data_IF_004418530100
#
_entry.id   IF_004418530100
#
_cell.length_a   1.000
_cell.length_b   1.000
_cell.length_c   1.000
_cell.angle_alpha   90.00
_cell.angle_beta   90.00
_cell.angle_gamma   90.00
#
_symmetry.space_group_name_H-M   'P 1'
#
loop_
_entity.id
_entity.type
_entity.pdbx_description
1 polymer ?
#
# COMPACT_ATOMS: atom_id res chain seq x y z
N UNK A 1 -57.48 66.21 17.68
CA UNK A 1 -57.85 64.98 17.33
C UNK A 1 -56.82 64.40 16.43
N UNK A 2 -55.57 63.62 17.44
CA UNK A 2 -54.00 63.35 16.75
C UNK A 2 -53.66 61.63 16.75
N UNK A 3 -53.98 61.48 15.48
CA UNK A 3 -53.73 60.04 15.23
C UNK A 3 -52.63 59.69 15.15
N UNK A 4 -51.90 58.86 16.51
CA UNK A 4 -50.76 58.22 15.77
C UNK A 4 -50.62 56.92 15.47
N UNK A 5 -50.13 56.62 14.40
CA UNK A 5 -49.25 55.55 13.89
C UNK A 5 -48.27 54.89 14.27
N UNK A 6 -48.61 53.79 14.93
CA UNK A 6 -47.72 52.69 15.09
C UNK A 6 -47.39 51.76 13.97
N UNK A 7 -45.65 52.31 14.42
CA UNK A 7 -44.93 51.27 13.36
C UNK A 7 -44.44 49.95 13.81
N UNK A 8 -45.00 48.83 13.65
CA UNK A 8 -44.73 47.35 13.90
C UNK A 8 -43.30 47.24 12.76
N UNK A 9 -41.80 47.12 13.55
CA UNK A 9 -41.06 46.52 13.12
C UNK A 9 -41.03 45.10 13.59
N UNK A 10 -41.46 44.53 12.34
CA UNK A 10 -41.13 42.70 12.41
C UNK A 10 -39.78 42.77 12.26
N UNK A 11 -39.03 42.03 13.21
CA UNK A 11 -37.33 41.39 13.08
C UNK A 11 -37.70 40.14 12.49
N UNK A 12 -37.25 39.69 10.93
CA UNK A 12 -37.09 38.44 10.80
C UNK A 12 -35.09 38.47 11.10
N UNK A 13 -35.73 37.64 12.47
CA UNK A 13 -33.82 36.70 12.72
C UNK A 13 -33.90 35.52 11.84
N UNK A 14 -33.08 35.83 10.90
CA UNK A 14 -32.90 34.78 10.19
C UNK A 14 -31.92 34.29 10.87
N UNK A 15 -32.35 32.60 11.56
CA UNK A 15 -31.27 31.26 12.23
C UNK A 15 -30.37 30.75 11.05
N UNK A 16 -29.21 31.66 10.64
CA UNK A 16 -28.13 30.95 10.41
C UNK A 16 -27.55 29.70 11.10
N UNK A 17 -28.01 28.20 11.15
CA UNK A 17 -28.09 27.52 11.48
C UNK A 17 -26.30 27.11 10.36
N UNK A 18 -25.20 26.79 11.51
CA UNK A 18 -24.34 26.29 10.64
C UNK A 18 -24.58 25.16 9.56
N UNK A 19 -24.50 25.63 8.54
CA UNK A 19 -24.29 24.15 7.61
C UNK A 19 -22.64 23.40 8.08
N UNK A 20 -23.09 22.47 9.03
CA UNK A 20 -21.84 21.88 8.61
C UNK A 20 -21.41 21.09 7.68
N UNK A 21 -21.09 21.27 6.92
CA UNK A 21 -19.87 20.60 5.44
C UNK A 21 -19.66 19.85 6.36
N UNK A 22 -20.13 18.36 6.36
CA UNK A 22 -19.66 16.90 6.86
C UNK A 22 -18.68 16.99 5.20
N UNK A 23 -17.44 16.63 6.19
CA UNK A 23 -16.68 16.40 4.73
C UNK A 23 -17.74 14.94 4.01
N UNK A 24 -18.04 15.33 3.01
CA UNK A 24 -18.66 13.87 2.19
C UNK A 24 -17.32 13.04 1.45
N UNK A 25 -17.44 11.73 1.87
CA UNK A 25 -15.92 10.85 1.90
C UNK A 25 -16.61 9.69 0.35
N UNK A 26 -16.02 9.27 -0.28
CA UNK A 26 -16.20 8.53 -1.31
C UNK A 26 -16.30 6.92 -0.15
N UNK A 27 -17.41 6.25 -1.27
CA UNK A 27 -18.01 5.34 -0.52
C UNK A 27 -18.59 4.35 -1.86
N UNK A 28 -18.90 2.99 -1.57
CA UNK A 28 -19.31 2.13 -2.13
C UNK A 28 -21.02 2.37 -2.42
N UNK A 29 -21.15 2.57 -3.94
CA UNK A 29 -22.81 2.21 -4.24
C UNK A 29 -22.75 1.27 -5.06
N UNK A 30 -23.35 0.07 -4.74
CA UNK A 30 -23.67 -0.78 -5.73
C UNK A 30 -22.12 -1.60 -5.84
N UNK A 31 -22.24 -1.45 -7.73
CA UNK A 31 -20.97 -2.57 -7.85
C UNK A 31 -19.94 -1.54 -8.42
N UNK A 32 -20.05 0.06 -7.64
CA UNK A 32 -18.94 1.37 -7.95
C UNK A 32 -18.70 1.59 -6.34
N UNK A 33 -17.13 1.80 -7.11
CA UNK A 33 -16.98 3.20 -6.18
C UNK A 33 -17.75 4.68 -6.13
N UNK A 34 -17.88 5.52 -5.69
CA UNK A 34 -18.07 6.64 -5.70
C UNK A 34 -17.80 7.99 -4.87
N UNK A 35 -17.03 8.84 -5.94
CA UNK A 35 -16.74 10.12 -5.18
C UNK A 35 -17.25 10.79 -4.01
N UNK A 36 -17.21 11.62 -3.53
CA UNK A 36 -17.86 12.46 -2.54
C UNK A 36 -18.83 13.33 -2.82
N UNK A 37 -18.91 13.42 -3.88
CA UNK A 37 -20.69 13.71 -5.17
C UNK A 37 -21.16 12.67 -5.52
N UNK A 38 -20.92 11.60 -5.30
CA UNK A 38 -22.35 10.22 -5.81
C UNK A 38 -21.78 9.98 -7.14
N UNK A 39 -20.23 10.49 -7.88
CA UNK A 39 -19.87 10.30 -9.18
C UNK A 39 -19.14 8.99 -9.42
N UNK A 40 -19.37 8.04 -9.85
CA UNK A 40 -18.60 6.94 -10.14
C UNK A 40 -16.93 7.08 -10.45
N UNK A 41 -16.29 6.38 -9.54
CA UNK A 41 -15.01 6.71 -9.60
C UNK A 41 -13.51 5.75 -10.01
N UNK A 42 -13.16 5.52 -10.15
CA UNK A 42 -12.37 4.47 -10.93
C UNK A 42 -10.79 4.70 -10.77
N UNK A 43 -10.42 3.92 -9.73
CA UNK A 43 -9.24 4.13 -9.72
C UNK A 43 -8.11 3.99 -10.10
N UNK A 44 -7.12 4.61 -10.44
CA UNK A 44 -6.01 4.76 -11.57
C UNK A 44 -5.06 4.98 -10.41
N UNK A 45 -4.03 3.66 -9.88
CA UNK A 45 -2.90 4.08 -8.71
C UNK A 45 -2.12 3.65 -9.45
N UNK A 46 -0.70 3.80 -8.00
CA UNK A 46 0.13 2.74 -7.96
C UNK A 46 0.55 2.79 -6.60
N UNK A 47 1.43 1.56 -6.42
CA UNK A 47 1.96 1.44 -4.62
C UNK A 47 2.83 2.25 -4.42
N UNK A 48 3.43 2.14 -3.50
CA UNK A 48 4.48 3.05 -3.03
C UNK A 48 5.47 1.72 -1.97
N UNK A 49 5.51 0.79 -3.21
CA UNK A 49 6.29 0.09 -2.09
C UNK A 49 7.89 -0.43 -2.01
N UNK A 50 8.48 -0.67 -1.25
CA UNK A 50 9.89 -1.02 -0.74
C UNK A 50 10.09 0.20 0.23
N UNK A 51 9.13 0.92 0.67
CA UNK A 51 9.06 1.98 1.35
C UNK A 51 8.75 1.77 3.07
N UNK A 52 7.84 1.19 3.37
CA UNK A 52 7.67 0.85 4.93
C UNK A 52 8.10 -0.66 4.87
N UNK A 53 7.51 -1.71 3.67
CA UNK A 53 8.01 -2.57 3.34
C UNK A 53 9.23 -3.00 2.77
N UNK A 54 10.62 -2.96 2.75
CA UNK A 54 11.12 -3.59 1.78
C UNK A 54 11.14 -5.01 1.67
N UNK A 55 11.63 -5.30 0.01
CA UNK A 55 11.21 -6.19 0.04
C UNK A 55 12.39 -6.80 -1.19
N UNK A 56 13.44 -8.04 -1.01
CA UNK A 56 14.97 -8.45 -1.46
C UNK A 56 14.85 -8.31 -3.16
N UNK A 57 14.13 -8.50 -4.36
CA UNK A 57 14.39 -8.02 -5.14
C UNK A 57 13.91 -7.00 -5.83
N UNK A 58 13.78 -5.76 -4.73
CA UNK A 58 13.11 -4.96 -5.24
C UNK A 58 14.88 -3.64 -5.08
N UNK A 59 15.88 -4.64 -4.25
CA UNK A 59 17.22 -4.38 -4.18
C UNK A 59 17.92 -4.70 -4.90
N UNK A 60 17.89 -5.97 -5.91
CA UNK A 60 18.35 -6.72 -6.85
C UNK A 60 19.26 -8.09 -6.00
N UNK A 61 18.30 -7.78 -4.59
CA UNK A 61 19.08 -9.13 -3.75
C UNK A 61 18.43 -10.53 -4.09
N UNK A 62 18.08 -10.81 -5.17
CA UNK A 62 17.23 -12.26 -5.48
C UNK A 62 18.14 -13.29 -5.55
N UNK A 63 18.00 -14.38 -4.49
CA UNK A 63 18.76 -15.55 -3.99
C UNK A 63 19.67 -14.92 -2.86
N UNK A 64 18.98 -13.73 -2.10
CA UNK A 64 19.30 -13.07 -0.86
C UNK A 64 18.69 -12.80 0.08
N UNK A 65 18.89 -12.03 0.93
CA UNK A 65 17.65 -11.52 1.56
C UNK A 65 16.54 -10.93 0.92
N UNK A 66 15.10 -11.35 1.96
CA UNK A 66 14.12 -10.90 0.78
C UNK A 66 13.06 -10.63 1.72
N UNK A 67 13.22 -11.04 2.78
CA UNK A 67 12.20 -10.00 3.96
C UNK A 67 13.04 -8.68 4.76
N UNK A 68 11.64 -8.00 5.10
CA UNK A 68 11.77 -6.60 5.56
C UNK A 68 13.12 -6.66 6.81
N UNK A 69 12.75 -7.72 7.82
CA UNK A 69 13.92 -8.21 8.63
C UNK A 69 15.24 -8.85 8.36
N UNK A 70 14.98 -9.35 7.33
CA UNK A 70 16.65 -10.02 6.39
C UNK A 70 17.47 -8.75 5.90
N UNK A 71 17.27 -8.19 5.44
CA UNK A 71 17.31 -6.47 4.70
C UNK A 71 18.12 -5.71 5.92
N UNK A 72 17.58 -5.87 6.76
CA UNK A 72 18.02 -4.59 8.49
C UNK A 72 18.57 -5.35 9.06
N UNK A 73 18.69 -6.60 9.32
CA UNK A 73 20.02 -7.37 9.29
C UNK A 73 21.35 -7.48 8.98
N UNK A 74 20.84 -7.51 7.42
CA UNK A 74 22.03 -7.46 6.49
C UNK A 74 22.34 -5.61 6.58
N UNK A 75 21.88 -4.92 6.67
CA UNK A 75 22.05 -3.35 6.73
C UNK A 75 23.14 -3.56 8.43
N UNK A 76 22.58 -3.87 8.60
CA UNK A 76 22.99 -3.76 10.11
C UNK A 76 24.14 -4.71 10.75
N UNK A 77 24.63 -5.42 9.34
CA UNK A 77 26.11 -6.55 9.42
C UNK A 77 26.97 -5.58 8.90
N UNK A 78 26.85 -5.26 7.77
CA UNK A 78 26.98 -4.15 7.12
C UNK A 78 27.91 -2.75 7.39
N UNK A 79 26.94 -1.94 8.30
CA UNK A 79 26.99 -0.78 8.47
C UNK A 79 27.27 -0.42 10.17
N UNK A 80 26.82 -1.66 10.90
CA UNK A 80 26.74 -1.71 12.71
C UNK A 80 25.45 -0.74 12.39
N UNK A 81 24.79 -1.37 14.05
CA UNK A 81 23.83 -0.86 14.48
C UNK A 81 23.59 0.72 14.84
N UNK A 82 24.41 1.60 15.17
CA UNK A 82 24.58 2.68 15.18
C UNK A 82 23.79 3.30 13.88
N UNK A 83 24.46 3.20 13.07
CA UNK A 83 24.78 3.84 11.24
C UNK A 83 23.54 3.03 10.76
N UNK A 84 23.41 1.75 10.90
CA UNK A 84 21.88 1.01 10.30
C UNK A 84 20.86 1.87 10.94
N UNK A 85 20.34 2.42 12.12
CA UNK A 85 19.47 2.83 12.54
C UNK A 85 19.43 4.37 11.49
N UNK A 86 20.56 5.04 11.78
CA UNK A 86 20.28 6.44 11.18
C UNK A 86 20.36 6.06 9.03
N UNK A 87 20.42 5.39 8.67
CA UNK A 87 20.16 4.91 7.66
C UNK A 87 18.37 4.91 7.18
N UNK A 88 18.46 3.64 7.97
CA UNK A 88 16.95 3.79 7.87
C UNK A 88 15.95 4.79 8.24
N UNK A 89 16.71 5.59 9.03
CA UNK A 89 15.24 6.84 9.31
C UNK A 89 15.56 7.74 8.18
N UNK A 90 17.05 8.16 7.48
CA UNK A 90 17.36 9.16 5.96
C UNK A 90 16.19 8.15 5.16
N UNK A 91 16.90 6.70 4.63
CA UNK A 91 16.30 5.88 3.47
C UNK A 91 14.45 6.27 3.86
N UNK A 92 13.77 5.94 4.99
CA UNK A 92 12.08 6.28 4.94
C UNK A 92 11.85 8.18 4.40
N UNK A 93 12.99 8.71 5.08
CA UNK A 93 12.50 10.64 5.53
C UNK A 93 12.54 10.83 3.51
N UNK A 94 13.78 9.92 2.78
CA UNK A 94 13.70 10.60 1.25
C UNK A 94 13.54 9.67 0.20
N UNK A 95 13.10 8.70 0.38
CA UNK A 95 11.98 7.64 -0.14
C UNK A 95 10.81 8.10 -1.06
N UNK A 96 10.20 8.24 0.15
CA UNK A 96 8.74 9.46 -0.92
C UNK A 96 8.99 10.50 -0.19
N UNK A 97 8.83 11.50 -0.83
CA UNK A 97 8.91 13.21 -0.78
C UNK A 97 8.18 13.68 -1.85
N UNK A 98 7.59 14.83 -1.35
CA UNK A 98 6.61 15.48 -1.77
C UNK A 98 6.95 15.66 -3.70
N UNK A 99 7.75 15.83 -4.21
CA UNK A 99 7.54 15.73 -5.67
C UNK A 99 7.25 14.34 -6.49
N UNK A 100 7.70 13.08 -5.32
CA UNK A 100 7.16 11.80 -5.88
C UNK A 100 5.94 12.07 -6.28
N UNK A 101 4.78 12.71 -5.15
CA UNK A 101 3.87 12.59 -5.34
C UNK A 101 2.90 13.79 -6.06
N UNK A 102 3.67 14.69 -6.25
CA UNK A 102 3.41 15.86 -7.67
C UNK A 102 3.63 15.53 -9.05
N UNK A 103 4.62 14.16 -9.05
CA UNK A 103 4.97 13.58 -10.20
C UNK A 103 3.72 12.15 -10.46
N UNK A 104 3.69 11.85 -9.72
CA UNK A 104 1.97 10.86 -9.82
C UNK A 104 0.93 11.53 -10.37
N UNK A 105 0.71 12.68 -9.91
CA UNK A 105 0.04 14.01 -9.84
C UNK A 105 -0.28 14.03 -11.41
N UNK A 106 0.78 14.64 -12.00
CA UNK A 106 1.17 15.13 -12.99
C UNK A 106 1.11 14.27 -14.14
N UNK A 107 1.34 12.60 -13.86
CA UNK A 107 1.01 11.76 -14.71
C UNK A 107 -0.26 11.09 -14.98
N UNK A 108 -1.21 11.75 -14.12
CA UNK A 108 -2.45 11.40 -13.82
C UNK A 108 -3.33 10.44 -13.42
N UNK A 109 -2.12 9.78 -11.99
CA UNK A 109 -2.96 8.74 -11.55
C UNK A 109 -3.65 9.83 -10.27
N UNK A 110 -4.51 8.93 -9.93
CA UNK A 110 -5.83 9.62 -8.74
C UNK A 110 -5.63 9.14 -7.66
N UNK A 111 -4.68 7.91 -7.36
CA UNK A 111 -4.86 7.17 -5.93
C UNK A 111 -3.51 6.51 -5.82
N UNK A 112 -3.20 6.57 -4.81
CA UNK A 112 -1.66 6.13 -4.21
C UNK A 112 -2.02 5.00 -3.14
N UNK A 113 -1.50 3.79 -3.32
CA UNK A 113 -1.57 2.90 -2.31
C UNK A 113 -0.19 2.62 -1.21
N UNK A 114 -1.01 2.78 -0.25
CA UNK A 114 1.22 2.84 0.65
C UNK A 114 0.78 1.24 1.62
N UNK A 115 1.70 0.28 1.60
CA UNK A 115 2.17 -0.82 2.02
C UNK A 115 2.71 0.03 3.37
N UNK A 116 1.72 -0.73 4.43
CA UNK A 116 2.32 -0.70 5.73
C UNK A 116 2.77 -1.67 6.23
N UNK A 117 3.86 -1.20 7.09
CA UNK A 117 4.41 -2.35 8.10
C UNK A 117 3.72 -2.44 9.97
N UNK A 118 3.23 -2.80 10.36
CA UNK A 118 2.61 -2.84 11.23
C UNK A 118 3.72 -1.90 12.59
N UNK A 119 4.66 -2.66 12.76
CA UNK A 119 5.77 -2.22 13.59
C UNK A 119 6.07 -0.03 13.71
N UNK A 120 5.45 0.10 12.41
CA UNK A 120 5.87 1.50 12.58
C UNK A 120 4.65 2.80 12.90
N UNK A 121 3.41 2.01 13.43
CA UNK A 121 2.45 2.04 13.84
C UNK A 121 1.71 2.04 15.35
N UNK A 122 2.97 1.55 15.99
CA UNK A 122 2.75 1.04 17.74
C UNK A 122 2.45 2.15 18.71
N UNK A 123 2.61 3.47 18.34
CA UNK A 123 2.17 4.17 19.00
C UNK A 123 1.45 5.49 18.58
N UNK A 124 1.10 6.72 18.87
CA UNK A 124 0.66 8.15 18.23
C UNK A 124 1.90 8.82 17.59
N UNK A 125 2.95 8.73 18.26
CA UNK A 125 4.07 9.45 18.17
C UNK A 125 4.75 8.88 17.19
N UNK A 126 4.80 7.45 16.93
CA UNK A 126 5.35 6.64 15.96
C UNK A 126 6.49 7.32 14.67
N UNK A 127 7.08 7.10 14.19
CA UNK A 127 7.92 7.53 13.06
C UNK A 127 7.25 7.32 11.57
N UNK A 128 5.94 5.92 11.37
CA UNK A 128 5.06 6.05 10.53
C UNK A 128 3.87 6.74 10.64
N UNK A 129 3.56 7.18 11.79
CA UNK A 129 2.38 8.48 11.53
C UNK A 129 3.08 9.48 11.06
N UNK A 130 4.56 10.43 11.51
CA UNK A 130 4.84 11.40 10.90
C UNK A 130 5.21 11.06 9.73
N UNK A 131 5.32 10.34 8.66
CA UNK A 131 5.58 10.24 7.63
C UNK A 131 4.33 9.94 6.56
N UNK A 132 3.84 9.18 7.20
CA UNK A 132 1.91 8.84 6.65
C UNK A 132 1.39 10.50 6.51
N UNK A 133 1.50 11.12 7.51
CA UNK A 133 0.92 12.27 7.48
C UNK A 133 1.09 13.15 6.90
N UNK A 134 2.58 13.21 6.23
CA UNK A 134 3.26 14.09 5.18
C UNK A 134 2.70 13.95 3.81
N UNK A 135 2.77 12.46 3.64
CA UNK A 135 2.31 12.05 2.72
C UNK A 135 1.07 12.23 2.21
N UNK A 136 0.02 11.91 3.18
CA UNK A 136 -1.59 12.11 2.96
C UNK A 136 -1.76 13.73 2.55
N UNK A 137 -0.93 14.77 3.64
CA UNK A 137 -1.07 15.99 3.17
C UNK A 137 -0.45 16.60 1.96
N UNK A 138 0.62 15.83 1.21
CA UNK A 138 0.73 16.08 -0.40
C UNK A 138 -0.12 15.97 -1.35
N UNK A 139 -0.88 14.68 -0.87
CA UNK A 139 -1.72 14.16 -1.54
C UNK A 139 -2.63 14.42 -1.64
N UNK A 140 -3.57 15.45 -0.79
CA UNK A 140 -4.35 16.44 -0.35
C UNK A 140 -4.11 17.47 -1.38
N UNK A 141 -3.03 17.92 -1.03
CA UNK A 141 -3.07 19.44 -1.69
C UNK A 141 -2.92 19.05 -3.45
N UNK A 142 -2.33 17.83 -4.20
CA UNK A 142 -2.62 17.13 -5.20
C UNK A 142 -3.82 16.71 -5.97
N UNK A 143 -4.73 16.53 -4.76
CA UNK A 143 -6.15 15.66 -5.28
C UNK A 143 -6.06 14.87 -5.50
N UNK A 144 -4.89 13.61 -4.83
CA UNK A 144 -5.28 12.33 -5.04
C UNK A 144 -5.51 11.56 -3.80
N UNK A 145 -6.24 10.57 -3.55
CA UNK A 145 -6.40 9.56 -3.03
C UNK A 145 -5.77 8.73 -2.20
N UNK A 146 -5.87 8.17 -1.04
CA UNK A 146 -4.88 7.67 -0.64
C UNK A 146 -5.45 6.18 0.01
N UNK A 147 -4.79 4.80 -0.14
CA UNK A 147 -5.26 3.56 0.48
C UNK A 147 -4.38 3.30 1.56
N UNK A 148 -4.55 2.50 2.04
CA UNK A 148 -3.56 2.41 3.73
C UNK A 148 -3.62 0.53 3.82
N UNK A 149 -2.74 0.54 3.37
CA UNK A 149 -2.59 -1.22 3.32
C UNK A 149 -1.87 -1.72 4.05
N UNK A 150 -2.35 -2.77 4.98
CA UNK A 150 -1.88 -3.58 6.04
C UNK A 150 -0.89 -4.88 5.22
N UNK A 151 0.31 -4.52 4.90
CA UNK A 151 0.93 -5.07 4.21
C UNK A 151 2.09 -6.27 4.96
N UNK A 152 2.38 -5.69 6.21
CA UNK A 152 2.98 -7.02 6.99
C UNK A 152 2.09 -6.43 8.80
N UNK A 153 1.47 -7.50 9.38
CA UNK A 153 0.64 -7.86 9.99
C UNK A 153 1.36 -8.05 11.34
N UNK A 154 1.02 -8.29 12.51
CA UNK A 154 1.30 -8.95 13.43
C UNK A 154 1.55 -10.36 13.83
N UNK A 155 2.41 -11.20 13.70
CA UNK A 155 2.27 -12.89 13.65
C UNK A 155 2.66 -13.05 12.20
N UNK A 156 2.12 -12.60 11.33
CA UNK A 156 2.19 -12.59 9.71
C UNK A 156 1.04 -13.21 9.49
N UNK A 157 0.53 -12.51 8.29
CA UNK A 157 -0.66 -13.46 7.63
C UNK A 157 -0.18 -14.35 6.18
N UNK A 158 1.01 -14.47 5.32
CA UNK A 158 1.11 -15.66 4.43
C UNK A 158 2.32 -16.68 5.48
N UNK A 159 3.04 -16.34 6.55
CA UNK A 159 4.11 -17.40 6.51
C UNK A 159 5.63 -17.17 6.10
N UNK A 160 5.23 -16.22 4.71
CA UNK A 160 5.93 -16.03 3.55
C UNK A 160 7.08 -14.52 4.07
N UNK A 161 7.96 -14.17 2.98
CA UNK A 161 9.05 -13.33 3.78
C UNK A 161 8.23 -11.65 3.33
N UNK A 162 7.43 -11.71 2.38
CA UNK A 162 7.03 -10.91 2.05
C UNK A 162 5.96 -9.81 2.50
N UNK A 163 5.35 -10.09 4.10
CA UNK A 163 5.31 -10.09 5.09
C UNK A 163 5.82 -9.78 6.82
N UNK A 164 7.41 -10.35 6.31
CA UNK A 164 8.03 -10.60 7.61
C UNK A 164 7.70 -11.39 8.33
N UNK A 165 6.99 -12.21 8.00
CA UNK A 165 6.84 -13.78 8.88
C UNK A 165 7.76 -14.47 9.09
N UNK A 166 7.72 -15.45 10.41
CA UNK A 166 8.38 -15.78 10.95
C UNK A 166 8.60 -17.79 10.40
N UNK A 167 8.32 -17.44 9.22
CA UNK A 167 7.29 -18.97 8.40
C UNK A 167 6.55 -19.73 8.81
N UNK A 168 5.51 -18.68 9.60
CA UNK A 168 4.27 -19.37 9.70
C UNK A 168 3.78 -18.27 9.92
N UNK A 169 1.90 -18.20 9.19
CA UNK A 169 1.01 -16.99 9.67
C UNK A 169 0.45 -16.72 10.48
N UNK A 170 1.24 -17.03 11.97
CA UNK A 170 0.81 -16.87 13.39
C UNK A 170 -0.87 -15.96 13.91
N UNK A 171 -0.89 -15.16 12.23
CA UNK A 171 -2.31 -14.45 12.64
C UNK A 171 -3.65 -14.98 12.68
N UNK A 172 -3.38 -16.42 12.08
CA UNK A 172 -5.05 -16.78 12.18
C UNK A 172 -4.68 -17.87 13.48
N UNK A 173 -3.81 -18.32 14.25
CA UNK A 173 -3.92 -19.02 15.32
C UNK A 173 -3.36 -18.04 16.32
N UNK A 174 -3.02 -17.17 16.21
CA UNK A 174 -2.73 -16.35 17.78
C UNK A 174 -3.97 -15.62 17.64
N UNK A 175 -4.76 -15.61 19.05
CA UNK A 175 -5.48 -13.95 19.75
C UNK A 175 -4.85 -13.11 20.17
N UNK A 176 -3.72 -13.49 20.66
CA UNK A 176 -2.80 -11.93 20.62
C UNK A 176 -2.31 -11.14 19.62
N UNK A 177 -1.93 -12.13 18.61
CA UNK A 177 -1.65 -10.82 17.47
C UNK A 177 -2.80 -10.48 17.02
N UNK A 178 -3.86 -11.32 16.46
CA UNK A 178 -5.12 -10.68 16.27
C UNK A 178 -5.70 -9.46 17.12
N UNK A 179 -5.16 -9.57 18.57
CA UNK A 179 -5.67 -8.10 19.35
C UNK A 179 -4.59 -7.30 18.75
N UNK A 180 -3.62 -7.37 18.74
CA UNK A 180 -2.68 -6.63 18.70
C UNK A 180 -2.99 -5.85 17.39
N UNK A 181 -3.33 -6.25 15.90
CA UNK A 181 -3.92 -6.03 14.33
C UNK A 181 -5.38 -5.00 15.39
N UNK A 182 -5.95 -5.67 15.35
CA UNK A 182 -7.13 -4.66 16.15
C UNK A 182 -6.68 -3.37 16.60
N UNK A 183 -5.66 -3.09 18.15
CA UNK A 183 -5.45 -2.45 18.11
C UNK A 183 -4.55 -1.38 17.36
N UNK A 184 -3.76 -1.88 16.21
CA UNK A 184 -2.72 -1.41 15.15
C UNK A 184 -3.93 -0.33 14.66
N UNK A 185 -4.80 -1.15 13.35
CA UNK A 185 -5.94 -0.70 12.70
C UNK A 185 -7.03 0.04 13.39
N UNK A 186 -7.11 -0.06 14.97
CA UNK A 186 -8.16 1.19 15.78
C UNK A 186 -7.33 2.32 15.93
N UNK A 187 -5.92 2.14 15.73
CA UNK A 187 -5.14 3.59 15.84
C UNK A 187 -5.14 4.46 14.90
N UNK A 188 -4.87 3.78 13.92
CA UNK A 188 -4.69 4.32 11.91
C UNK A 188 -6.09 4.96 12.11
N UNK A 189 -7.38 3.86 12.39
CA UNK A 189 -8.73 4.59 11.60
C UNK A 189 -9.30 5.49 12.74
N UNK A 190 -8.73 5.76 13.81
CA UNK A 190 -8.86 7.11 15.07
C UNK A 190 -8.37 8.29 14.23
N UNK A 191 -7.22 8.14 13.98
CA UNK A 191 -6.17 9.25 13.17
C UNK A 191 -6.71 9.58 11.90
N UNK A 192 -7.08 8.99 11.35
CA UNK A 192 -7.77 9.25 10.08
C UNK A 192 -9.21 9.84 9.90
N UNK A 193 -9.79 8.92 10.70
CA UNK A 193 -11.37 8.72 10.32
C UNK A 193 -12.29 10.02 9.63
N UNK A 194 -11.88 11.34 10.19
CA UNK A 194 -11.78 12.59 9.55
C UNK A 194 -11.34 13.09 8.62
N UNK A 195 -10.90 12.25 7.70
CA UNK A 195 -9.50 12.76 6.54
C UNK A 195 -10.28 11.88 5.44
N UNK A 196 -10.82 12.91 4.59
CA UNK A 196 -11.60 12.36 3.22
C UNK A 196 -10.51 12.23 2.12
N UNK A 197 -8.97 12.69 2.30
CA UNK A 197 -8.47 12.23 1.46
C UNK A 197 -7.90 10.24 1.67
N UNK A 198 -7.75 9.87 2.57
CA UNK A 198 -7.96 8.54 2.80
C UNK A 198 -9.28 7.99 1.76
N UNK A 199 -9.17 7.35 1.33
CA UNK A 199 -9.76 6.68 0.38
C UNK A 199 -10.60 5.40 1.46
N UNK A 200 -9.81 4.64 1.69
CA UNK A 200 -10.03 3.65 2.86
C UNK A 200 -9.11 2.41 2.84
N UNK A 201 -8.98 1.73 3.42
CA UNK A 201 -8.48 0.70 4.44
C UNK A 201 -8.22 -0.88 3.64
N UNK A 202 -6.99 -0.96 3.33
CA UNK A 202 -6.85 -2.50 2.63
C UNK A 202 -6.49 -3.12 3.62
N UNK A 203 -7.52 -4.07 4.54
CA UNK A 203 -7.33 -4.35 5.85
C UNK A 203 -6.24 -5.57 6.03
N UNK A 204 -5.99 -6.35 4.96
CA UNK A 204 -4.97 -7.90 5.05
C UNK A 204 -4.31 -7.12 3.38
N UNK A 205 -3.25 -7.19 3.12
CA UNK A 205 -2.53 -7.94 2.13
C UNK A 205 -2.16 -9.06 1.69
N UNK A 206 -2.56 -9.91 0.86
CA UNK A 206 -2.00 -11.19 0.03
C UNK A 206 -2.25 -12.07 1.73
N UNK A 207 -3.25 -12.36 2.17
CA UNK A 207 -3.56 -13.67 3.43
C UNK A 207 -3.61 -14.92 2.54
N UNK A 208 -2.88 -15.40 3.35
CA UNK A 208 -2.53 -16.84 2.49
C UNK A 208 -2.55 -17.54 1.68
N UNK A 209 -0.77 -17.88 1.43
CA UNK A 209 -0.64 -17.87 0.11
C UNK A 209 -1.22 -19.51 -0.57
N UNK A 210 -0.84 -19.85 -1.68
CA UNK A 210 -0.93 -20.77 -2.31
C UNK A 210 -0.01 -22.15 -2.41
N UNK A 211 -0.15 -22.09 -1.12
CA UNK A 211 0.50 -23.70 -0.20
C UNK A 211 -0.70 -24.53 0.31
N UNK A 212 -0.51 -25.90 -0.03
CA UNK A 212 -1.72 -26.92 0.43
C UNK A 212 -1.68 -26.79 1.51
N UNK A 213 -0.99 -26.61 2.47
CA UNK A 213 -0.64 -27.24 3.64
C UNK A 213 -1.25 -25.88 4.65
N UNK A 214 -1.34 -24.62 3.95
CA UNK A 214 -2.04 -23.91 4.55
C UNK A 214 -3.56 -23.22 4.07
N UNK A 215 -4.10 -24.05 3.03
CA UNK A 215 -5.49 -24.50 3.09
C UNK A 215 -6.40 -24.49 3.92
N UNK A 216 -6.05 -25.10 5.29
CA UNK A 216 -6.86 -25.05 6.53
C UNK A 216 -7.02 -23.53 7.22
N UNK A 217 -6.26 -22.80 7.11
CA UNK A 217 -6.68 -21.59 7.75
C UNK A 217 -7.54 -20.50 6.57
N UNK A 218 -7.89 -21.04 5.25
CA UNK A 218 -9.45 -20.51 4.21
C UNK A 218 -10.37 -20.26 4.96
N UNK A 219 -10.58 -21.45 5.81
CA UNK A 219 -12.33 -21.18 7.29
C UNK A 219 -11.94 -19.99 8.33
N UNK A 220 -10.42 -19.35 8.35
CA UNK A 220 -10.36 -18.48 9.51
C UNK A 220 -10.42 -16.81 9.11
N UNK A 221 -10.21 -16.65 7.08
CA UNK A 221 -9.70 -15.22 6.89
C UNK A 221 -11.04 -14.67 7.16
N UNK A 222 -12.30 -15.18 6.88
CA UNK A 222 -13.45 -14.46 6.64
C UNK A 222 -14.24 -13.98 8.25
N UNK A 223 -13.72 -14.39 9.23
CA UNK A 223 -14.25 -14.74 10.95
C UNK A 223 -12.89 -13.37 11.34
N UNK A 224 -12.04 -14.01 10.74
CA UNK A 224 -11.03 -12.24 11.37
C UNK A 224 -11.12 -11.26 10.24
N UNK A 225 -11.85 -11.07 8.98
CA UNK A 225 -11.69 -9.65 9.01
C UNK A 225 -13.02 -8.96 8.90
N UNK A 226 -14.40 -9.78 9.86
CA UNK A 226 -15.24 -9.42 10.37
C UNK A 226 -14.96 -9.20 11.94
N UNK A 227 -13.67 -9.44 12.36
CA UNK A 227 -13.47 -8.92 13.69
C UNK A 227 -12.45 -7.77 13.72
N UNK A 228 -12.14 -7.69 12.52
CA UNK A 228 -11.06 -6.61 12.10
C UNK A 228 -12.05 -5.15 11.92
N UNK A 229 -13.37 -5.38 10.69
CA UNK A 229 -13.95 -4.74 10.29
C UNK A 229 -14.87 -4.10 11.60
N UNK A 230 -15.24 -4.87 12.32
CA UNK A 230 -15.89 -4.40 13.76
C UNK A 230 -15.27 -3.40 14.37
N UNK A 231 -14.05 -3.84 14.72
CA UNK A 231 -13.32 -2.67 15.20
C UNK A 231 -13.36 -1.77 14.94
N UNK A 232 -12.83 -1.84 13.63
CA UNK A 232 -12.21 -0.16 12.71
C UNK A 232 -13.83 0.27 12.76
N UNK A 233 -15.14 -0.42 12.40
CA UNK A 233 -16.24 0.51 12.70
C UNK A 233 -16.65 0.88 14.01
N UNK A 234 -16.46 0.92 14.85
CA UNK A 234 -16.02 1.58 16.59
C UNK A 234 -15.82 2.58 16.22
N UNK A 235 -14.92 3.26 15.13
CA UNK A 235 -14.03 4.35 15.30
C UNK A 235 -14.29 5.22 13.97
N UNK A 236 -14.50 4.38 12.95
CA UNK A 236 -14.52 5.14 12.00
C UNK A 236 -15.79 4.55 11.22
N UNK A 237 -16.38 4.81 10.34
CA UNK A 237 -17.78 4.87 9.69
C UNK A 237 -18.01 5.18 8.86
N UNK A 238 -16.49 5.91 7.86
CA UNK A 238 -16.68 6.44 6.93
C UNK A 238 -15.78 5.76 5.55
N UNK A 239 -14.70 5.61 5.64
CA UNK A 239 -14.11 4.71 5.34
C UNK A 239 -14.27 3.44 4.55
N UNK A 240 -14.14 3.15 3.11
CA UNK A 240 -14.19 2.04 2.42
C UNK A 240 -12.79 1.36 3.49
N UNK A 241 -13.26 -0.56 3.40
CA UNK A 241 -12.91 -1.55 3.47
C UNK A 241 -12.53 -2.25 2.51
N UNK A 242 -11.54 -2.62 1.98
CA UNK A 242 -10.82 -3.21 1.12
C UNK A 242 -10.51 -4.54 1.63
N UNK A 243 -11.17 -5.41 0.97
CA UNK A 243 -11.15 -7.10 1.08
C UNK A 243 -10.51 -7.99 0.17
N UNK A 244 -9.45 -8.57 0.81
CA UNK A 244 -8.65 -9.37 -0.22
C UNK A 244 -9.01 -11.01 -0.09
N UNK A 245 -9.00 -11.96 -1.40
CA UNK A 245 -9.66 -13.27 -0.83
C UNK A 245 -7.98 -13.48 -0.51
N UNK A 246 -8.26 -15.00 -0.15
CA UNK A 246 -7.11 -16.27 0.15
C UNK A 246 -6.28 -16.49 -0.93
N UNK A 247 -4.88 -17.21 -0.52
CA UNK A 247 -4.19 -17.35 -1.69
C UNK A 247 -4.01 -16.10 -2.77
N UNK A 248 -3.02 -15.11 -2.13
CA UNK A 248 -2.54 -13.73 -2.17
C UNK A 248 -3.54 -13.22 -3.25
N UNK A 249 -4.53 -13.31 -2.18
CA UNK A 249 -5.71 -12.31 -3.02
C UNK A 249 -6.91 -12.68 -3.55
N UNK A 250 -6.64 -13.77 -4.51
CA UNK A 250 -7.03 -14.89 -5.72
C UNK A 250 -8.09 -15.68 -5.48
N UNK A 251 -8.61 -16.10 -4.00
CA UNK A 251 -9.36 -16.75 -4.05
C UNK A 251 -10.37 -16.22 -3.57
N UNK A 252 -11.73 -15.85 -3.76
CA UNK A 252 -12.98 -15.54 -3.00
C UNK A 252 -14.17 -16.36 -2.68
N UNK A 253 -14.09 -17.53 -3.21
CA UNK A 253 -14.49 -18.75 -2.07
C UNK A 253 -14.55 -19.03 -0.60
N UNK A 254 -13.71 -18.09 -0.31
CA UNK A 254 -13.45 -18.12 1.43
C UNK A 254 -14.52 -17.06 1.88
N UNK A 255 -15.54 -15.99 0.88
CA UNK A 255 -16.35 -14.61 1.27
C UNK A 255 -17.57 -15.46 1.39
N UNK A 256 -18.36 -15.50 1.95
CA UNK A 256 -20.19 -15.89 1.95
C UNK A 256 -20.62 -14.31 1.60
N UNK A 257 -21.78 -14.19 2.32
CA UNK A 257 -22.42 -12.62 2.34
C UNK A 257 -21.51 -11.19 2.52
N UNK A 258 -21.48 -10.32 2.05
CA UNK A 258 -21.13 -9.06 3.03
C UNK A 258 -21.44 -8.54 3.94
N UNK A 259 -21.05 -8.38 4.82
CA UNK A 259 -21.14 -8.04 6.29
C UNK A 259 -20.90 -6.51 6.29
N UNK A 260 -20.57 -5.69 5.47
CA UNK A 260 -20.50 -4.37 5.92
C UNK A 260 -20.51 -3.80 4.68
N UNK A 261 -21.47 -2.53 4.99
CA UNK A 261 -22.08 -1.62 4.31
C UNK A 261 -21.62 -0.82 3.00
N UNK A 262 -20.14 -0.47 3.65
CA UNK A 262 -19.17 0.10 2.79
C UNK A 262 -17.79 -0.56 2.63
N UNK A 263 -17.84 -1.61 1.84
CA UNK A 263 -16.67 -2.67 1.56
C UNK A 263 -16.63 -2.66 -0.27
N UNK A 264 -15.43 -2.45 -0.56
CA UNK A 264 -14.90 -3.15 -1.89
C UNK A 264 -13.91 -4.32 -2.04
N UNK A 265 -14.04 -5.17 -2.75
CA UNK A 265 -13.27 -6.68 -2.41
C UNK A 265 -12.06 -6.41 -3.76
N UNK A 266 -10.92 -6.57 -2.95
CA UNK A 266 -9.79 -6.53 -4.01
C UNK A 266 -9.21 -7.97 -4.19
N UNK A 267 -8.43 -7.99 -5.54
CA UNK A 267 -7.83 -9.18 -6.06
C UNK A 267 -6.11 -8.86 -6.56
N UNK A 268 -5.32 -9.39 -6.87
CA UNK A 268 -4.40 -9.08 -7.08
C UNK A 268 -4.09 -10.07 -8.09
N UNK A 269 -3.12 -9.89 -9.22
CA UNK A 269 -3.13 -11.16 -10.22
C UNK A 269 -1.88 -10.78 -10.99
N UNK A 270 -0.75 -11.37 -11.33
CA UNK A 270 0.62 -11.43 -11.59
C UNK A 270 0.61 -11.89 -12.91
N UNK A 271 1.00 -11.65 -14.20
CA UNK A 271 1.73 -12.91 -14.90
C UNK A 271 0.78 -14.21 -15.55
N UNK A 272 -0.11 -13.97 -15.63
CA UNK A 272 -1.87 -14.59 -15.69
C UNK A 272 -1.92 -13.71 -17.39
N UNK A 273 -2.92 -14.57 -18.36
CA UNK A 273 -3.37 -14.32 -19.42
C UNK A 273 -4.11 -12.57 -19.24
N UNK A 274 -4.16 -12.15 -20.03
CA UNK A 274 -4.54 -10.92 -20.20
C UNK A 274 -6.22 -10.41 -20.87
N UNK A 275 -7.00 -12.12 -20.83
CA UNK A 275 -8.13 -12.25 -21.40
C UNK A 275 -9.34 -11.83 -19.88
N UNK A 276 -10.45 -12.21 -20.25
CA UNK A 276 -11.66 -12.10 -19.30
C UNK A 276 -11.39 -13.42 -17.99
N UNK A 277 -10.97 -14.80 -18.84
CA UNK A 277 -11.04 -15.49 -18.21
C UNK A 277 -10.47 -15.44 -16.60
N UNK A 278 -9.35 -15.06 -16.22
CA UNK A 278 -8.24 -14.70 -15.46
C UNK A 278 -9.33 -13.93 -14.30
N UNK A 279 -10.39 -12.94 -14.90
CA UNK A 279 -10.92 -12.50 -13.90
C UNK A 279 -12.94 -13.00 -14.07
N UNK A 280 -13.48 -13.75 -14.20
CA UNK A 280 -14.37 -14.03 -14.36
C UNK A 280 -14.90 -14.60 -12.94
N UNK A 281 -14.04 -14.96 -11.60
CA UNK A 281 -14.96 -15.45 -10.46
C UNK A 281 -14.81 -14.33 -9.73
N UNK A 282 -14.01 -13.48 -10.04
CA UNK A 282 -14.29 -11.76 -9.38
C UNK A 282 -15.33 -10.52 -10.01
N UNK A 283 -15.91 -11.18 -11.07
CA UNK A 283 -17.15 -10.79 -11.64
C UNK A 283 -18.07 -11.45 -11.45
N UNK A 284 -18.50 -12.58 -11.18
CA UNK A 284 -19.24 -13.32 -11.15
C UNK A 284 -19.55 -12.85 -9.63
N UNK A 285 -18.73 -12.54 -8.86
CA UNK A 285 -18.38 -12.61 -7.49
C UNK A 285 -19.24 -10.76 -7.38
N UNK A 286 -18.94 -9.88 -7.46
CA UNK A 286 -19.37 -8.90 -7.87
C UNK A 286 -21.07 -8.84 -8.21
N UNK A 287 -21.10 -9.51 -9.10
CA UNK A 287 -22.73 -9.57 -10.09
C UNK A 287 -23.46 -10.27 -8.68
N UNK A 288 -23.33 -11.36 -8.17
CA UNK A 288 -23.84 -12.06 -7.11
C UNK A 288 -24.34 -11.14 -5.91
N UNK A 289 -23.38 -10.19 -5.42
CA UNK A 289 -23.42 -10.20 -4.17
C UNK A 289 -23.55 -8.30 -4.15
N UNK A 290 -23.81 -7.30 -5.62
CA UNK A 290 -23.82 -5.87 -6.43
C UNK A 290 -22.45 -5.31 -5.22
N UNK A 291 -21.38 -5.72 -5.19
CA UNK A 291 -20.33 -4.87 -4.71
C UNK A 291 -19.24 -4.94 -5.20
N UNK A 292 -18.39 -3.16 -5.07
CA UNK A 292 -17.54 -2.89 -6.18
C UNK A 292 -16.28 -3.93 -6.31
N UNK A 293 -15.67 -3.91 -7.17
CA UNK A 293 -14.26 -4.91 -7.21
C UNK A 293 -12.85 -3.29 -7.33
N UNK A 294 -12.00 -3.88 -7.09
CA UNK A 294 -10.68 -3.27 -7.12
C UNK A 294 -9.64 -4.55 -7.25
N UNK A 295 -8.56 -3.81 -8.02
CA UNK A 295 -7.18 -4.31 -8.33
C UNK A 295 -6.41 -4.37 -7.50
N UNK A 296 -6.05 -4.75 -6.27
CA UNK A 296 -4.91 -4.17 -5.50
C UNK A 296 -3.48 -3.95 -6.18
N UNK A 297 -3.25 -5.33 -6.72
CA UNK A 297 -1.89 -5.25 -7.15
C UNK A 297 -2.00 -6.18 -8.94
N UNK A 298 -1.01 -5.41 -9.55
CA UNK A 298 -0.24 -6.41 -10.65
C UNK A 298 0.87 -5.58 -11.17
N UNK A 299 1.44 -6.27 -12.56
CA UNK A 299 2.97 -5.18 -12.54
C UNK A 299 3.57 -6.60 -12.92
N UNK A 300 5.28 -6.20 -12.92
CA UNK A 300 6.23 -7.13 -12.97
C UNK A 300 6.43 -7.74 -14.44
N UNK A 301 5.51 -6.84 -15.01
CA UNK A 301 5.78 -7.37 -16.88
C UNK A 301 6.14 -6.74 -17.59
N UNK A 302 6.20 -7.40 -19.33
CA UNK A 302 6.02 -6.24 -20.21
C UNK A 302 5.28 -4.91 -19.89
N UNK A 303 5.51 -4.04 -21.12
CA UNK A 303 4.73 -3.00 -21.04
C UNK A 303 3.43 -3.79 -21.70
N UNK A 304 3.59 -3.88 -22.90
CA UNK A 304 2.74 -4.95 -23.76
C UNK A 304 1.64 -5.17 -22.55
N UNK A 305 2.19 -6.20 -21.80
CA UNK A 305 1.02 -7.32 -21.27
C UNK A 305 0.21 -6.02 -20.08
N UNK A 306 0.74 -4.95 -19.34
CA UNK A 306 0.14 -4.24 -19.15
C UNK A 306 -0.78 -3.50 -19.50
N UNK A 307 -0.62 -3.02 -20.71
CA UNK A 307 -1.61 -2.19 -21.67
C UNK A 307 -2.64 -2.88 -22.13
N UNK A 308 -2.62 -4.23 -22.06
CA UNK A 308 -3.34 -5.29 -22.05
C UNK A 308 -4.51 -5.43 -20.81
N UNK A 309 -3.73 -5.80 -20.00
CA UNK A 309 -4.16 -6.27 -18.56
C UNK A 309 -5.12 -4.81 -18.10
N UNK A 310 -4.48 -3.58 -18.28
CA UNK A 310 -5.53 -2.05 -17.72
C UNK A 310 -6.99 -2.07 -19.12
N UNK A 311 -5.83 -2.54 -20.14
CA UNK A 311 -7.51 -2.42 -21.34
C UNK A 311 -8.11 -3.43 -20.67
N UNK A 312 -8.33 -4.34 -19.91
CA UNK A 312 -9.03 -5.36 -19.96
C UNK A 312 -9.72 -5.03 -18.42
N UNK A 313 -9.18 -4.88 -17.35
CA UNK A 313 -10.13 -4.24 -16.17
C UNK A 313 -10.69 -2.89 -15.99
N UNK A 314 -10.06 -1.99 -17.03
CA UNK A 314 -10.90 -0.69 -17.66
C UNK A 314 -12.17 -0.88 -18.32
N UNK A 315 -12.08 -2.00 -19.58
CA UNK A 315 -13.62 -2.43 -19.77
C UNK A 315 -14.28 -3.29 -19.19
N UNK A 316 -14.15 -3.54 -18.04
CA UNK A 316 -15.01 -4.53 -17.25
C UNK A 316 -15.38 -3.18 -15.78
N UNK A 317 -15.35 -1.87 -15.57
CA UNK A 317 -15.02 -0.96 -15.10
C UNK A 317 -14.67 -1.30 -13.45
N UNK A 318 -12.93 -1.86 -13.50
CA UNK A 318 -12.22 -2.18 -12.07
C UNK A 318 -10.92 -1.33 -12.20
N UNK A 319 -11.12 -0.92 -11.07
CA UNK A 319 -9.95 0.16 -10.62
C UNK A 319 -8.98 -0.64 -10.70
N UNK A 320 -7.66 0.00 -10.66
CA UNK A 320 -6.75 -0.77 -10.47
C UNK A 320 -5.21 0.73 -9.84
N UNK A 321 -4.51 -0.31 -9.16
CA UNK A 321 -3.10 0.19 -8.22
C UNK A 321 -1.97 -1.10 -8.99
N UNK A 322 -0.97 -0.64 -9.45
CA UNK A 322 -0.09 -1.34 -10.44
C UNK A 322 1.46 -1.21 -9.25
N UNK A 323 2.45 -2.03 -9.48
CA UNK A 323 3.30 -2.21 -8.90
C UNK A 323 4.47 -2.80 -9.57
N UNK A 324 5.74 -1.62 -8.95
CA UNK A 324 5.66 -0.49 -7.96
C UNK A 324 5.48 0.50 -8.29
N UNK A 325 5.77 1.93 -7.46
CA UNK A 325 6.48 3.13 -8.13
C UNK A 325 8.21 3.01 -8.28
N UNK A 326 8.52 3.11 -6.94
CA UNK A 326 10.30 2.84 -7.31
C UNK A 326 10.45 1.29 -7.40
N UNK A 327 11.97 0.84 -8.09
CA UNK A 327 12.26 -0.37 -8.01
C UNK A 327 13.87 0.24 -8.62
N UNK A 328 14.93 -0.73 -8.44
CA UNK A 328 16.12 -0.59 -8.73
C UNK A 328 16.34 -1.16 -9.84
N UNK A 329 17.01 -0.92 -10.76
CA UNK A 329 17.85 -1.83 -11.74
C UNK A 329 16.26 -2.07 -13.06
N UNK A 330 15.39 -2.28 -12.71
CA UNK A 330 14.47 -2.50 -13.57
C UNK A 330 12.92 -1.18 -14.22
N UNK A 331 12.70 -1.28 -15.51
CA UNK A 331 11.88 -0.47 -15.79
C UNK A 331 10.38 -0.93 -15.66
N UNK A 332 9.61 -1.84 -14.86
CA UNK A 332 8.94 -2.53 -14.53
C UNK A 332 8.25 -1.72 -13.44
N UNK A 333 8.47 -0.37 -13.16
CA UNK A 333 7.91 0.91 -12.05
C UNK A 333 7.79 1.96 -12.63
N UNK A 334 7.37 2.94 -11.84
CA UNK A 334 6.95 4.01 -12.69
C UNK A 334 8.26 4.86 -12.25
N UNK A 335 8.87 4.72 -11.82
CA UNK A 335 11.16 5.32 -11.14
C UNK A 335 11.68 4.39 -11.17
N UNK A 336 12.76 4.00 -12.11
CA UNK A 336 14.21 3.34 -11.64
C UNK A 336 14.63 4.24 -10.86
N UNK A 337 15.35 3.50 -9.76
CA UNK A 337 16.80 3.72 -9.12
C UNK A 337 17.85 2.93 -9.62
N UNK A 338 18.77 3.61 -10.20
CA UNK A 338 20.27 3.17 -10.40
C UNK A 338 20.54 2.71 -9.35
N UNK A 339 21.56 1.92 -9.47
CA UNK A 339 22.17 1.27 -8.20
C UNK A 339 23.83 1.87 -8.09
N UNK A 340 23.98 2.37 -6.70
CA UNK A 340 25.08 3.05 -6.24
C UNK A 340 26.61 2.43 -6.95
N UNK A 341 27.42 2.97 -7.25
CA UNK A 341 28.93 2.63 -6.87
C UNK A 341 28.96 1.33 -5.85
N UNK A 342 29.72 0.27 -6.15
CA UNK A 342 30.20 -0.57 -4.77
C UNK A 342 28.53 -1.62 -5.11
N UNK A 343 27.24 -1.43 -5.43
CA UNK A 343 26.01 -1.83 -5.13
C UNK A 343 25.82 -3.44 -5.32
N UNK A 344 27.01 -3.80 -6.90
CA UNK A 344 27.39 -5.23 -7.06
C UNK A 344 28.12 -6.10 -5.59
N UNK A 345 29.01 -5.19 -4.99
CA UNK A 345 29.79 -6.18 -3.57
C UNK A 345 28.82 -6.42 -2.77
N UNK A 346 27.48 -5.46 -2.23
CA UNK A 346 26.81 -5.45 -1.20
C UNK A 346 25.95 -6.70 -2.04
N UNK A 347 25.27 -6.76 -3.57
CA UNK A 347 24.74 -7.84 -3.85
C UNK A 347 25.22 -8.94 -3.81
N UNK A 348 26.46 -9.08 -3.87
CA UNK A 348 27.65 -10.20 -4.13
C UNK A 348 27.35 -11.03 -2.30
N UNK A 349 27.84 -9.88 -1.37
CA UNK A 349 27.80 -10.67 -0.16
C UNK A 349 26.71 -10.79 0.31
N UNK A 350 25.40 -10.00 0.02
CA UNK A 350 23.85 -10.46 0.16
C UNK A 350 23.55 -11.46 0.27
N UNK A 351 24.10 -12.34 -1.08
CA UNK A 351 23.78 -14.05 -1.23
C UNK A 351 24.12 -14.76 -0.73
N UNK A 352 25.73 -15.17 0.19
CA UNK A 352 26.09 -15.57 1.03
C UNK A 352 25.75 -16.42 2.06
N UNK A 353 25.84 -17.70 2.21
CA UNK A 353 24.79 -18.60 3.21
C UNK A 353 25.24 -17.54 4.66
N UNK A 354 24.04 -18.13 5.56
CA UNK A 354 24.18 -17.25 6.99
C UNK A 354 24.67 -18.07 8.04
N UNK A 355 24.27 -19.41 7.33
CA UNK A 355 24.46 -20.58 8.45
C UNK A 355 26.11 -20.74 9.16
N UNK A 356 26.60 -21.37 10.01
CA UNK A 356 27.43 -21.41 10.48
C UNK A 356 28.80 -22.11 10.45
N UNK A 357 28.67 -23.06 9.21
CA UNK A 357 29.67 -23.47 8.36
C UNK A 357 30.21 -22.41 7.45
N UNK A 358 29.60 -21.45 7.17
CA UNK A 358 29.96 -20.34 6.10
C UNK A 358 30.46 -19.02 6.94
N UNK A 359 30.23 -18.76 8.15
CA UNK A 359 30.46 -17.80 8.89
C UNK A 359 32.08 -16.77 8.45
N UNK A 360 33.37 -17.54 8.34
CA UNK A 360 34.28 -17.24 8.22
C UNK A 360 34.60 -17.18 6.43
N UNK A 361 34.19 -18.06 6.00
CA UNK A 361 34.21 -17.09 4.10
C UNK A 361 33.45 -16.14 4.15
N UNK A 362 31.89 -16.05 4.42
CA UNK A 362 31.71 -14.52 4.81
C UNK A 362 32.39 -13.72 5.20
N UNK A 363 33.09 -13.51 6.43
CA UNK A 363 33.86 -12.48 7.09
C UNK A 363 34.84 -12.29 6.02
N UNK A 364 35.88 -13.40 4.96
CA UNK A 364 36.50 -12.92 4.56
C UNK A 364 36.18 -12.23 3.20
N UNK A 365 34.65 -12.19 2.84
CA UNK A 365 34.11 -11.80 1.09
C UNK A 365 33.68 -10.42 1.77
N UNK A 366 33.48 -10.28 3.40
CA UNK A 366 32.57 -8.96 3.17
C UNK A 366 33.06 -7.84 2.76
N UNK A 367 33.06 -6.81 1.89
CA UNK A 367 33.59 -5.64 1.04
C UNK A 367 34.45 -4.77 2.54
N UNK A 368 35.33 -3.94 1.92
CA UNK A 368 36.03 -2.96 3.26
C UNK A 368 35.08 -2.13 3.16
N UNK A 369 35.45 -1.47 4.60
CA UNK A 369 34.29 -0.44 5.30
C UNK A 369 34.32 0.93 4.28
N UNK A 370 35.12 1.60 3.29
CA UNK A 370 34.87 2.20 2.50
C UNK A 370 33.90 2.15 1.20
N UNK A 371 33.85 1.01 0.78
CA UNK A 371 32.86 0.53 -0.15
C UNK A 371 32.02 0.15 0.34
N UNK A 372 31.43 -0.55 1.55
CA UNK A 372 29.96 -0.65 2.25
C UNK A 372 29.61 0.91 2.67
N UNK A 373 30.40 2.04 2.97
CA UNK A 373 29.83 3.25 3.24
C UNK A 373 29.69 3.84 2.16
N UNK A 374 30.21 4.18 1.06
CA UNK A 374 30.27 4.68 0.13
C UNK A 374 28.49 4.18 -0.79
N UNK A 375 28.89 2.84 -0.74
CA UNK A 375 27.47 2.47 -1.56
C UNK A 375 26.21 2.53 -1.08
N UNK A 376 26.18 2.38 0.38
CA UNK A 376 25.46 2.76 0.96
C UNK A 376 24.47 4.36 1.47
N UNK A 377 25.61 5.72 1.42
CA UNK A 377 25.57 7.22 1.12
C UNK A 377 24.82 7.12 -0.08
N UNK A 378 25.75 6.21 -1.47
CA UNK A 378 25.02 6.40 -3.23
C UNK A 378 23.75 5.98 -2.98
N UNK A 379 23.38 4.62 -2.44
CA UNK A 379 21.43 4.64 -2.39
C UNK A 379 20.76 5.34 -1.52
N UNK A 380 21.34 5.82 -0.68
CA UNK A 380 20.49 7.31 0.15
C UNK A 380 20.35 8.04 -0.85
N UNK A 381 21.27 8.41 -1.75
CA UNK A 381 21.19 9.93 -2.76
C UNK A 381 20.56 9.24 -3.96
N UNK A 382 20.70 8.45 -4.25
CA UNK A 382 20.29 7.47 -5.66
C UNK A 382 18.20 7.05 -5.69
N UNK A 383 17.91 7.16 -4.14
CA UNK A 383 16.29 6.80 -4.28
C UNK A 383 15.33 7.98 -4.06
N UNK A 384 16.14 9.43 -4.37
CA UNK A 384 15.46 10.18 -4.53
C UNK A 384 15.13 10.57 -5.73
N UNK A 385 14.19 11.50 -6.22
CA UNK A 385 13.21 11.33 -7.19
C UNK A 385 14.13 12.08 -8.10
N UNK A 386 15.03 13.23 -7.43
CA UNK A 386 15.86 13.98 -8.82
C UNK A 386 17.12 13.24 -9.23
N UNK A 387 16.91 11.99 -8.92
CA UNK A 387 18.50 10.80 -9.03
C UNK A 387 17.71 9.43 -9.81
N UNK A 388 16.35 9.56 -10.05
CA UNK A 388 15.37 8.53 -10.59
C UNK A 388 15.23 8.53 -12.16
N UNK A 389 15.33 7.73 -12.55
CA UNK A 389 14.77 7.90 -14.10
C UNK A 389 13.34 7.36 -14.31
N UNK A 390 12.56 8.39 -14.68
CA UNK A 390 11.37 7.85 -15.18
C UNK A 390 10.90 6.93 -16.26
N UNK A 391 9.84 6.05 -16.19
CA UNK A 391 9.86 4.76 -17.26
C UNK A 391 8.55 5.29 -18.07
N UNK A 392 9.07 6.12 -19.28
CA UNK A 392 7.84 6.46 -20.34
C UNK A 392 7.08 5.26 -20.75
N UNK A 393 7.73 4.31 -21.37
CA UNK A 393 7.42 3.03 -21.58
C UNK A 393 5.96 2.38 -20.79
N UNK A 394 6.26 2.40 -19.04
CA UNK A 394 5.26 1.79 -18.40
C UNK A 394 4.63 2.98 -18.25
N UNK A 395 4.51 4.09 -18.33
CA UNK A 395 3.71 4.97 -17.92
C UNK A 395 2.62 5.07 -19.44
N UNK A 396 2.70 4.51 -20.47
CA UNK A 396 2.35 4.67 -21.25
C UNK A 396 1.28 3.29 -21.20
N UNK A 397 1.91 2.67 -20.96
CA UNK A 397 1.15 1.41 -20.79
C UNK A 397 -0.10 1.12 -19.64
N UNK A 398 0.33 1.94 -18.99
CA UNK A 398 -0.92 2.32 -18.06
C UNK A 398 -2.03 3.42 -18.68
N UNK A 399 -1.80 3.67 -19.41
CA UNK A 399 -2.48 5.08 -20.02
C UNK A 399 -2.38 6.25 -19.55
N UNK A 400 -1.36 6.61 -18.78
CA UNK A 400 -0.85 7.96 -18.14
C UNK A 400 0.23 8.51 -19.40
N UNK A 401 0.24 9.55 -18.35
CA UNK A 401 0.57 10.83 -19.31
C UNK A 401 2.31 10.69 -19.20
N UNK A 402 2.85 11.19 -19.78
CA UNK A 402 4.29 11.60 -20.14
C UNK A 402 5.08 12.65 -18.87
N UNK A 403 5.96 12.10 -17.86
CA UNK A 403 6.57 12.93 -17.22
C UNK A 403 7.67 13.06 -16.99
N UNK A 404 8.04 14.27 -17.05
CA UNK A 404 9.87 14.26 -16.36
C UNK A 404 10.22 14.79 -15.20
N UNK A 405 11.23 14.08 -14.33
CA UNK A 405 11.67 14.64 -12.89
C UNK A 405 12.01 16.31 -12.82
N UNK A 406 11.74 16.94 -13.10
CA UNK A 406 12.00 18.70 -12.51
C UNK A 406 13.22 18.60 -11.87
#
# INVERSE_FOLDING_TARGET
MSIRRSLCLAACLLCLLPLKLSAQFAHTHQKQIVDAHDKPFLIHGTNLGNWFVPEGYMWDFEGGPQSSREIENLVTELLGPDKATDFWRQYRDNYVVRQDIHLLHQAGFNTIRIPLHYKYFESDNSEGFRLLDRVIQWSQAEGLYVILDMHATPGGQTGANIDDSYGYPWLYDSPQEQAHLVAIWQRIARRYKDNPTVLGYDVLNEPIPHYPSLAPLNAKLEPLYKKLTAAIRQVDTHHILFLGGAQWDGNFSVFHQPFDNNTAYTFHKYWSKTDVSVIQQYLDFRDRYNVPLWMGESGENTDEWIAQFVALLNKNDIGWTFWPYKKMSKTSAVVTITPPEGWDKIVAFAKLPRDMAHVEDRLKARPDQQTINHAFAGLLQNIRLSQCHVNPGYLKALGMKPVSVQ
#
